data_IF_170293453134
#
_entry.id   IF_170293453134
#
_cell.length_a   1.000
_cell.length_b   1.000
_cell.length_c   1.000
_cell.angle_alpha   90.00
_cell.angle_beta   90.00
_cell.angle_gamma   90.00
#
_symmetry.space_group_name_H-M   'P 1'
#
loop_
_entity.id
_entity.type
_entity.pdbx_description
1 polymer ?
#
# COMPACT_ATOMS: atom_id res chain seq x y z
N UNK A 1 -9.10 -5.26 -7.18
CA UNK A 1 -7.44 -5.93 -6.11
C UNK A 1 -7.02 -5.47 -6.06
N UNK A 2 -6.24 -5.50 -4.82
CA UNK A 2 -5.31 -4.77 -4.79
C UNK A 2 -3.78 -4.58 -4.98
N UNK A 3 -3.14 -3.89 -4.84
CA UNK A 3 -1.35 -3.87 -5.68
C UNK A 3 -0.35 -5.02 -4.87
N UNK A 4 -0.97 -5.27 -3.78
CA UNK A 4 -0.66 -6.48 -2.95
C UNK A 4 -0.50 -7.65 -3.45
N UNK A 5 -1.83 -8.07 -3.61
CA UNK A 5 -2.32 -9.36 -4.40
C UNK A 5 -1.17 -9.24 -5.39
N UNK A 6 -1.31 -8.67 -6.20
CA UNK A 6 -1.09 -8.85 -7.55
C UNK A 6 0.60 -8.66 -7.60
N UNK A 7 1.63 -8.43 -6.05
CA UNK A 7 2.55 -8.81 -6.30
C UNK A 7 2.84 -10.19 -5.59
N UNK A 8 2.02 -10.25 -4.98
CA UNK A 8 2.01 -11.83 -4.69
C UNK A 8 1.87 -13.00 -5.31
N UNK A 9 0.98 -13.01 -6.29
CA UNK A 9 0.51 -13.36 -7.46
C UNK A 9 1.59 -13.89 -8.24
N UNK A 10 2.04 -12.83 -8.70
CA UNK A 10 3.57 -12.89 -9.39
C UNK A 10 4.92 -13.50 -9.31
N UNK A 11 4.93 -13.62 -7.62
CA UNK A 11 6.13 -13.50 -7.32
C UNK A 11 7.20 -12.72 -7.37
N UNK A 12 6.59 -11.19 -7.06
CA UNK A 12 7.27 -10.30 -7.28
C UNK A 12 7.90 -9.77 -5.82
N UNK A 13 7.52 -9.99 -4.94
CA UNK A 13 7.48 -9.32 -3.56
C UNK A 13 6.59 -10.62 -2.38
N UNK A 14 6.77 -9.67 -1.47
CA UNK A 14 6.13 -10.45 -0.31
C UNK A 14 4.68 -9.02 0.45
N UNK A 15 4.05 -9.71 1.04
CA UNK A 15 3.22 -9.14 2.05
C UNK A 15 3.96 -8.71 3.45
N UNK A 16 3.87 -7.72 3.98
CA UNK A 16 4.61 -6.96 5.05
C UNK A 16 3.12 -6.95 6.18
N UNK A 17 3.43 -8.00 7.39
CA UNK A 17 2.33 -8.49 7.82
C UNK A 17 3.15 -7.00 9.71
N UNK A 18 4.14 -7.34 9.61
CA UNK A 18 4.75 -6.78 11.00
C UNK A 18 4.74 -5.05 10.46
N UNK A 19 4.32 -4.10 10.99
CA UNK A 19 4.26 -3.20 10.46
C UNK A 19 5.77 -2.12 10.87
N UNK A 20 6.93 -2.41 12.06
CA UNK A 20 8.04 -2.58 12.18
C UNK A 20 8.65 -3.06 10.85
N UNK A 21 7.99 -3.72 10.20
CA UNK A 21 9.36 -4.02 8.88
C UNK A 21 9.18 -3.70 7.92
N UNK A 22 8.06 -1.96 7.47
CA UNK A 22 7.82 -1.15 6.88
C UNK A 22 8.48 -0.74 6.11
N UNK A 23 9.20 -0.32 4.90
CA UNK A 23 10.46 0.70 4.65
C UNK A 23 9.72 1.33 3.90
N UNK A 24 10.53 2.48 3.36
CA UNK A 24 10.41 3.51 2.08
C UNK A 24 10.23 2.68 0.99
N UNK A 25 9.30 3.22 0.63
CA UNK A 25 9.54 2.21 -0.83
C UNK A 25 8.62 0.89 -0.79
N UNK A 26 7.63 0.83 0.27
CA UNK A 26 6.75 -0.46 0.24
C UNK A 26 5.58 -0.07 -0.27
N UNK A 27 4.77 -0.41 -1.13
CA UNK A 27 3.43 -0.30 -1.52
C UNK A 27 2.98 -0.59 -0.60
N UNK A 28 1.55 0.72 -0.57
CA UNK A 28 0.30 0.49 0.56
C UNK A 28 -0.56 0.73 0.11
N UNK A 29 -1.79 -0.10 0.77
CA UNK A 29 -3.05 0.27 0.08
C UNK A 29 -3.99 0.68 1.81
N UNK A 30 -4.43 2.26 1.50
CA UNK A 30 -5.12 2.77 2.85
C UNK A 30 -6.38 2.57 2.98
N UNK A 31 -7.23 2.90 3.39
CA UNK A 31 -8.92 3.57 3.59
C UNK A 31 -9.16 4.42 4.40
N UNK A 32 -9.89 5.17 3.99
CA UNK A 32 -10.45 6.20 5.07
C UNK A 32 -11.46 6.28 5.88
N UNK A 33 -12.07 6.69 7.06
CA UNK A 33 -13.68 6.27 7.01
C UNK A 33 -14.81 7.15 6.44
N UNK A 34 -14.33 7.72 6.05
CA UNK A 34 -14.89 8.43 4.39
C UNK A 34 -15.54 7.76 3.37
N UNK A 35 -14.75 6.43 3.67
CA UNK A 35 -14.82 5.32 2.58
C UNK A 35 -14.10 5.78 1.60
N UNK A 36 -13.45 6.74 0.95
CA UNK A 36 -11.75 6.86 0.15
C UNK A 36 -10.93 6.20 0.44
N UNK A 37 -9.99 5.28 -0.88
CA UNK A 37 -8.90 4.48 -0.23
C UNK A 37 -8.20 4.87 -1.17
N UNK A 38 -6.85 4.46 -1.24
CA UNK A 38 -5.65 5.25 -2.20
C UNK A 38 -4.48 4.22 -2.01
N UNK A 39 -3.46 3.66 -3.32
CA UNK A 39 -2.60 3.09 -3.57
C UNK A 39 -1.71 4.15 -3.52
N UNK A 40 -0.19 3.84 -2.61
CA UNK A 40 0.58 4.87 -2.37
C UNK A 40 1.65 3.93 -2.02
N UNK A 41 3.14 4.79 -2.21
CA UNK A 41 4.37 4.60 -1.32
C UNK A 41 4.52 4.93 -0.25
N UNK A 42 4.90 3.82 0.51
CA UNK A 42 5.32 4.21 2.18
C UNK A 42 6.49 4.76 2.58
N UNK A 43 6.24 5.65 3.15
CA UNK A 43 7.87 6.42 3.70
C UNK A 43 7.72 6.31 4.45
N UNK A 44 7.21 6.61 5.44
CA UNK A 44 7.87 6.41 7.11
C UNK A 44 6.23 6.67 8.07
N UNK A 45 6.41 6.02 8.83
CA UNK A 45 5.49 5.83 10.11
C UNK A 45 5.63 7.51 10.93
N UNK A 46 4.14 7.97 11.15
CA UNK A 46 4.59 8.74 12.12
C UNK A 46 4.83 8.48 13.71
N UNK A 47 5.00 9.04 14.90
CA UNK A 47 4.78 8.06 16.09
C UNK A 47 4.90 9.23 17.01
N UNK A 48 4.11 9.03 18.24
CA UNK A 48 3.80 10.43 19.12
C UNK A 48 5.28 9.98 20.55
N UNK A 49 4.96 10.42 21.09
CA UNK A 49 6.19 10.87 21.89
C UNK A 49 6.75 9.32 22.93
N UNK A 50 5.70 8.66 22.84
CA UNK A 50 5.47 6.98 23.54
C UNK A 50 5.92 5.97 22.93
N UNK A 51 6.05 6.95 20.96
CA UNK A 51 6.83 5.72 19.75
C UNK A 51 5.52 5.04 19.63
N UNK A 52 4.32 4.94 19.64
CA UNK A 52 3.01 4.74 19.11
C UNK A 52 2.73 5.33 17.90
N UNK A 53 2.72 4.38 16.93
CA UNK A 53 2.35 5.07 15.47
C UNK A 53 1.11 5.34 15.08
N UNK A 54 1.01 6.99 15.09
CA UNK A 54 -0.16 7.67 15.01
C UNK A 54 -0.56 7.59 13.33
N UNK A 55 0.36 7.52 13.03
CA UNK A 55 0.04 8.27 11.20
C UNK A 55 1.33 7.51 10.36
N UNK A 56 1.20 8.15 9.08
CA UNK A 56 2.15 7.64 8.26
C UNK A 56 2.25 9.04 6.99
N UNK A 57 3.17 8.74 6.52
CA UNK A 57 3.75 9.69 5.81
C UNK A 57 4.09 8.85 4.14
N UNK A 58 3.67 9.00 3.03
CA UNK A 58 3.51 8.41 1.81
C UNK A 58 3.87 9.73 0.77
N UNK A 59 4.01 8.82 -0.17
CA UNK A 59 4.26 9.64 -1.87
C UNK A 59 3.12 8.99 -2.68
N UNK A 60 2.35 9.92 -3.59
CA UNK A 60 1.35 9.83 -4.31
C UNK A 60 1.34 10.78 -5.33
N UNK A 61 0.57 10.49 -6.50
CA UNK A 61 0.70 11.13 -7.82
C UNK A 61 -1.06 10.85 -7.82
N UNK A 62 -1.79 11.79 -8.06
CA UNK A 62 -3.15 11.96 -8.29
C UNK A 62 -3.70 13.25 -8.73
N UNK A 63 -4.54 13.42 -9.29
CA UNK A 63 -5.41 14.47 -9.93
C UNK A 63 -4.76 16.21 -9.21
N UNK A 64 -4.39 16.45 -8.05
CA UNK A 64 -4.27 17.44 -7.40
C UNK A 64 -2.30 17.25 -7.64
N UNK A 65 -1.85 16.46 -7.60
CA UNK A 65 0.17 16.49 -8.32
C UNK A 65 0.30 15.62 -7.73
N UNK A 66 1.76 15.34 -7.35
CA UNK A 66 2.49 14.74 -7.41
C UNK A 66 3.39 15.17 -6.26
N UNK A 67 3.60 14.54 -4.73
CA UNK A 67 4.14 14.49 -3.89
C UNK A 67 3.81 13.71 -2.79
N UNK A 68 5.08 14.35 -1.52
CA UNK A 68 4.80 13.47 -0.14
C UNK A 68 3.59 14.44 0.71
N UNK A 69 2.56 13.44 1.54
CA UNK A 69 1.40 13.84 1.96
C UNK A 69 2.01 12.99 3.51
N UNK A 70 1.09 13.40 4.41
CA UNK A 70 0.86 12.50 6.04
C UNK A 70 -0.37 12.62 6.41
N UNK A 71 -0.68 11.81 6.63
CA UNK A 71 -2.44 11.74 7.11
C UNK A 71 -1.70 10.92 8.94
N UNK A 72 -3.35 10.63 9.15
CA UNK A 72 -3.27 10.35 10.89
C UNK A 72 -4.46 8.94 10.68
N UNK A 73 -4.25 7.93 11.65
CA UNK A 73 -5.31 7.27 12.10
C UNK A 73 -6.74 8.15 12.62
N UNK A 74 -7.63 7.64 12.66
CA UNK A 74 -8.83 7.97 13.05
C UNK A 74 -8.87 8.03 14.16
N UNK A 75 -8.47 6.95 15.02
CA UNK A 75 -8.04 7.01 16.76
C UNK A 75 -7.02 7.97 17.15
N UNK A 76 -6.25 8.40 16.02
CA UNK A 76 -5.56 10.18 16.40
C UNK A 76 -5.97 11.36 15.57
N UNK A 77 -6.70 11.89 15.32
CA UNK A 77 -7.25 12.55 14.86
C UNK A 77 -7.37 12.71 13.31
N UNK A 78 -7.26 11.85 12.44
CA UNK A 78 -7.27 11.69 10.97
C UNK A 78 -9.08 10.23 10.67
N UNK A 79 -8.11 10.38 9.32
CA UNK A 79 -9.30 9.78 8.92
C UNK A 79 -8.88 8.05 8.40
N UNK A 80 -7.60 7.45 8.41
CA UNK A 80 -7.02 6.80 7.90
C UNK A 80 -7.55 5.50 9.01
N UNK A 81 -7.50 4.27 8.29
CA UNK A 81 -8.50 3.08 9.44
C UNK A 81 -7.23 2.61 9.52
N UNK A 82 -6.79 1.39 10.90
CA UNK A 82 -5.67 1.03 11.16
C UNK A 82 -5.80 -0.43 10.28
N UNK A 83 -6.90 -1.45 10.49
CA UNK A 83 -7.16 -2.51 10.13
C UNK A 83 -7.21 -2.73 9.03
N UNK A 84 -7.38 -1.54 8.05
CA UNK A 84 -7.26 -1.73 6.61
C UNK A 84 -5.86 -1.46 5.53
N UNK A 85 -5.11 -1.19 6.30
CA UNK A 85 -3.57 -1.04 6.03
C UNK A 85 -2.68 -1.96 5.58
N UNK A 86 -2.57 -2.52 4.15
CA UNK A 86 -2.20 -3.46 3.24
C UNK A 86 -0.85 -3.49 2.77
N UNK A 87 0.13 -3.89 3.24
CA UNK A 87 1.62 -3.70 2.95
C UNK A 87 2.24 -4.59 1.90
N UNK A 88 3.25 -4.72 0.74
CA UNK A 88 4.17 -4.91 0.33
C UNK A 88 4.93 -4.47 -0.66
N UNK A 89 5.88 -5.34 -0.77
CA UNK A 89 7.57 -5.22 -1.44
C UNK A 89 7.38 -5.82 -2.42
N UNK A 90 8.04 -5.16 -3.23
CA UNK A 90 8.58 -5.57 -4.91
C UNK A 90 9.94 -6.39 -4.24
N UNK A 91 10.55 -7.92 -4.31
CA UNK A 91 11.28 -8.53 -4.24
C UNK A 91 12.25 -8.74 -5.22
N UNK A 92 12.79 -9.47 -5.54
CA UNK A 92 13.82 -9.80 -6.67
C UNK A 92 12.86 -10.00 -7.79
N UNK A 93 13.43 -9.74 -9.04
CA UNK A 93 12.76 -10.37 -10.21
C UNK A 93 12.81 -11.83 -10.32
N UNK A 94 14.25 -12.29 -9.59
CA UNK A 94 14.54 -13.91 -9.93
C UNK A 94 13.12 -14.67 -9.93
N UNK A 95 12.13 -14.06 -8.53
CA UNK A 95 11.04 -14.89 -8.28
C UNK A 95 10.14 -14.67 -9.05
N UNK A 96 9.80 -13.70 -9.93
CA UNK A 96 8.61 -13.60 -10.87
C UNK A 96 8.18 -14.95 -11.56
N UNK A 97 7.15 -15.07 -11.24
CA UNK A 97 6.04 -15.70 -12.21
C UNK A 97 5.58 -15.46 -13.70
N UNK A 98 6.11 -16.27 -14.30
CA UNK A 98 5.62 -16.21 -15.52
C UNK A 98 4.11 -15.65 -16.06
N UNK A 99 4.19 -14.40 -16.67
CA UNK A 99 2.31 -14.46 -16.74
C UNK A 99 2.01 -15.74 -18.03
N UNK A 100 0.83 -15.72 -17.04
CA UNK A 100 -0.45 -16.90 -17.89
C UNK A 100 -1.22 -16.47 -18.73
N UNK A 101 -1.63 -15.80 -19.55
CA UNK A 101 -2.93 -15.25 -20.24
C UNK A 101 -4.12 -16.25 -19.82
N UNK A 102 -3.90 -17.32 -19.67
CA UNK A 102 -5.70 -18.50 -19.25
C UNK A 102 -5.74 -18.15 -17.93
N UNK A 103 -4.92 -17.59 -16.96
CA UNK A 103 -5.24 -17.64 -15.82
C UNK A 103 -5.51 -16.16 -15.35
N UNK A 104 -5.52 -15.40 -16.10
CA UNK A 104 -5.95 -13.83 -16.11
C UNK A 104 -7.01 -14.00 -15.97
N UNK A 105 -8.24 -13.40 -15.56
CA UNK A 105 -9.27 -12.82 -15.98
C UNK A 105 -9.22 -11.86 -17.07
N UNK A 106 -9.93 -12.10 -17.67
CA UNK A 106 -10.46 -11.32 -19.11
C UNK A 106 -10.71 -9.98 -18.95
N UNK A 107 -11.49 -9.60 -18.07
CA UNK A 107 -12.19 -8.19 -18.27
C UNK A 107 -11.27 -7.51 -17.89
N UNK A 108 -9.74 -8.12 -17.09
CA UNK A 108 -8.76 -7.16 -16.75
C UNK A 108 -8.11 -6.75 -17.59
N UNK A 109 -7.55 -7.39 -18.73
CA UNK A 109 -6.76 -7.45 -19.58
C UNK A 109 -7.43 -6.57 -20.67
N UNK A 110 -8.90 -6.10 -20.60
CA UNK A 110 -9.25 -4.92 -21.41
C UNK A 110 -9.96 -3.88 -20.64
N UNK A 111 -9.95 -4.12 -19.58
CA UNK A 111 -10.51 -2.49 -18.93
C UNK A 111 -9.85 -1.60 -19.74
N UNK A 112 -10.18 -0.83 -20.57
CA UNK A 112 -9.30 0.45 -20.94
C UNK A 112 -9.56 1.05 -20.01
#
# INVERSE_FOLDING_TARGET
DSPQKGIEYYGLGKKIEDWEEARAGDFMDLSRNNRSGHSVIFIEWVRDDAGKIIGLKYFSSNKSGVGYLTEYFSDSGGKVLRKWIRLARVGSVENYKPFDRLKIPLRRAYAP
#
